data_IF_917099692754
#
_entry.id   IF_917099692754
#
_cell.length_a   1.000
_cell.length_b   1.000
_cell.length_c   1.000
_cell.angle_alpha   90.00
_cell.angle_beta   90.00
_cell.angle_gamma   90.00
#
_symmetry.space_group_name_H-M   'P 1'
#
loop_
_entity.id
_entity.type
_entity.pdbx_description
1 polymer ?
#
# COMPACT_ATOMS: atom_id res chain seq x y z
N UNK A 1 16.04 -38.76 -1.27
CA UNK A 1 14.22 -38.58 -1.66
C UNK A 1 13.56 -38.10 -0.65
N UNK A 2 13.06 -36.82 -0.63
CA UNK A 2 11.93 -36.48 -1.28
C UNK A 2 10.79 -36.91 -0.79
N UNK A 3 9.93 -36.00 -0.68
CA UNK A 3 9.48 -34.70 -0.42
C UNK A 3 8.80 -34.14 0.74
N UNK A 4 8.78 -32.53 0.37
CA UNK A 4 8.12 -31.95 1.51
C UNK A 4 6.51 -31.50 1.42
N UNK A 5 6.60 -31.26 2.66
CA UNK A 5 4.77 -31.25 3.42
C UNK A 5 4.86 -29.51 3.26
N UNK A 6 4.70 -29.03 2.60
CA UNK A 6 3.92 -27.34 2.15
C UNK A 6 2.58 -27.62 3.02
N UNK A 7 2.53 -26.80 4.50
CA UNK A 7 1.67 -26.64 4.91
C UNK A 7 0.68 -25.59 4.13
N UNK A 8 -0.14 -25.10 3.47
CA UNK A 8 -0.31 -23.75 3.03
C UNK A 8 -0.59 -22.73 4.11
N UNK A 9 -0.22 -21.53 4.31
CA UNK A 9 0.05 -20.28 4.80
C UNK A 9 -1.93 -20.24 5.23
N UNK A 10 -2.24 -19.85 4.49
CA UNK A 10 -3.98 -19.05 3.85
C UNK A 10 -4.91 -20.62 4.02
N UNK A 11 -5.36 -21.14 4.95
CA UNK A 11 -6.81 -21.62 4.92
C UNK A 11 -8.01 -20.91 5.74
N UNK A 12 -7.49 -20.14 6.32
CA UNK A 12 -8.61 -19.54 7.31
C UNK A 12 -9.93 -18.24 7.60
N UNK A 13 -9.00 -17.64 6.38
CA UNK A 13 -9.88 -16.25 5.51
C UNK A 13 -11.24 -16.66 4.97
N UNK A 14 -11.25 -17.26 4.47
CA UNK A 14 -12.24 -17.56 2.97
C UNK A 14 -13.45 -18.66 3.52
N UNK A 15 -12.88 -19.88 4.09
CA UNK A 15 -14.03 -20.48 4.74
C UNK A 15 -15.14 -20.39 5.57
N UNK A 16 -15.34 -19.58 5.62
CA UNK A 16 -16.65 -19.11 7.02
C UNK A 16 -17.35 -18.39 6.39
N UNK A 17 -17.13 -17.75 4.85
CA UNK A 17 -18.52 -17.03 4.14
C UNK A 17 -19.18 -18.35 3.91
N UNK A 18 -18.50 -18.84 2.82
CA UNK A 18 -19.23 -20.47 1.69
C UNK A 18 -19.73 -21.42 2.88
N UNK A 19 -19.88 -21.54 4.29
CA UNK A 19 -20.07 -22.15 4.95
C UNK A 19 -21.30 -21.66 5.80
N UNK A 20 -21.59 -20.36 5.56
CA UNK A 20 -22.96 -19.77 5.89
C UNK A 20 -23.41 -19.21 5.06
N UNK A 21 -23.59 -18.96 3.99
CA UNK A 21 -23.99 -19.00 3.11
C UNK A 21 -24.45 -19.99 2.18
N UNK A 22 -25.57 -20.62 1.81
CA UNK A 22 -26.09 -21.62 0.98
C UNK A 22 -26.64 -20.95 -0.56
N UNK A 23 -26.36 -21.21 -1.66
CA UNK A 23 -26.61 -20.53 -2.88
C UNK A 23 -28.13 -20.40 -2.41
N UNK A 24 -28.67 -18.99 -2.75
CA UNK A 24 -29.83 -17.89 -2.90
C UNK A 24 -30.48 -17.17 -1.60
N UNK A 25 -29.68 -16.63 -1.10
CA UNK A 25 -30.11 -15.70 0.35
C UNK A 25 -30.65 -14.91 -0.49
N UNK A 26 -31.38 -14.08 -0.41
CA UNK A 26 -31.54 -12.38 -0.76
C UNK A 26 -31.86 -11.61 0.27
N UNK A 27 -31.73 -10.27 0.52
CA UNK A 27 -31.48 -9.44 1.46
C UNK A 27 -32.91 -9.14 2.25
N UNK A 28 -33.78 -9.98 1.73
CA UNK A 28 -35.27 -10.01 2.55
C UNK A 28 -35.65 -11.40 3.16
N UNK A 29 -34.23 -11.95 3.35
CA UNK A 29 -33.94 -13.47 3.99
C UNK A 29 -33.12 -13.17 5.33
N UNK A 30 -33.04 -12.32 5.73
CA UNK A 30 -31.93 -11.97 6.98
C UNK A 30 -33.38 -11.35 8.45
N UNK A 31 -33.57 -12.27 8.67
CA UNK A 31 -34.09 -12.02 10.44
C UNK A 31 -33.75 -10.69 10.73
N UNK A 32 -35.00 -10.00 11.33
CA UNK A 32 -34.56 -8.53 11.67
C UNK A 32 -33.77 -8.56 13.14
N UNK A 33 -34.27 -9.60 14.15
CA UNK A 33 -33.11 -10.53 14.87
C UNK A 33 -31.79 -10.49 14.79
N UNK A 34 -31.03 -10.63 13.44
CA UNK A 34 -29.62 -10.98 13.15
C UNK A 34 -29.00 -9.90 13.73
N UNK A 35 -28.49 -9.72 14.83
CA UNK A 35 -27.38 -8.47 14.98
C UNK A 35 -26.08 -9.18 15.15
N UNK A 36 -25.66 -9.31 13.59
CA UNK A 36 -24.64 -9.53 13.22
C UNK A 36 -23.66 -8.84 13.90
N UNK A 37 -22.26 -9.29 15.06
CA UNK A 37 -21.62 -8.05 15.95
C UNK A 37 -21.06 -7.45 15.14
N UNK A 38 -20.48 -7.76 14.01
CA UNK A 38 -19.73 -7.56 12.69
C UNK A 38 -20.09 -7.86 11.41
N UNK A 39 -20.59 -7.42 10.82
CA UNK A 39 -21.61 -7.62 9.33
C UNK A 39 -21.09 -7.14 8.52
N UNK A 40 -19.71 -6.14 8.33
CA UNK A 40 -18.71 -6.11 6.81
C UNK A 40 -19.81 -4.98 5.99
N UNK A 41 -20.71 -4.66 5.82
CA UNK A 41 -21.33 -3.81 4.96
C UNK A 41 -22.20 -5.17 4.38
N UNK A 42 -22.60 -6.51 5.01
CA UNK A 42 -23.25 -7.45 4.72
C UNK A 42 -24.43 -6.94 3.74
N UNK A 43 -25.32 -5.89 4.32
CA UNK A 43 -26.51 -5.66 4.00
C UNK A 43 -26.37 -4.98 2.66
N UNK A 44 -25.49 -4.15 2.45
CA UNK A 44 -25.46 -2.89 1.51
C UNK A 44 -24.61 -4.13 -0.12
N UNK A 45 -23.87 -5.25 0.67
CA UNK A 45 -23.30 -6.19 -0.03
C UNK A 45 -24.53 -7.09 -0.81
N UNK A 46 -25.52 -7.75 0.10
CA UNK A 46 -27.01 -7.83 -0.57
C UNK A 46 -27.77 -7.65 -1.70
N UNK A 47 -27.48 -5.96 -1.66
CA UNK A 47 -28.54 -5.28 -2.84
C UNK A 47 -28.42 -5.71 -4.00
N UNK A 48 -29.35 -5.98 -5.07
CA UNK A 48 -29.89 -5.81 -6.29
C UNK A 48 -28.86 -5.29 -7.47
N UNK A 49 -29.01 -3.54 -6.82
CA UNK A 49 -28.12 -3.00 -7.13
C UNK A 49 -27.25 -2.29 -7.37
N UNK A 50 -26.46 -1.45 -7.96
CA UNK A 50 -24.81 -0.72 -7.43
C UNK A 50 -25.80 0.58 -6.61
N UNK A 51 -26.81 1.40 -6.95
CA UNK A 51 -27.36 2.39 -6.65
C UNK A 51 -28.16 1.87 -5.14
N UNK A 52 -28.67 0.91 -5.36
CA UNK A 52 -29.03 0.42 -4.24
C UNK A 52 -27.84 0.15 -3.04
N UNK A 53 -26.64 -0.73 -2.98
CA UNK A 53 -25.36 -0.87 -2.49
C UNK A 53 -24.67 0.24 -2.00
N UNK A 54 -25.04 1.26 -3.15
CA UNK A 54 -23.64 2.44 -2.68
C UNK A 54 -25.04 3.26 -1.68
N UNK A 55 -26.22 3.23 -1.50
CA UNK A 55 -27.20 3.68 -0.27
C UNK A 55 -27.28 3.32 0.42
N UNK A 56 -26.95 2.31 0.96
CA UNK A 56 -27.27 1.00 2.18
C UNK A 56 -25.44 1.16 2.45
N UNK A 57 -24.40 1.62 2.32
CA UNK A 57 -23.29 1.74 2.90
C UNK A 57 -22.93 2.53 4.43
N UNK A 58 -23.08 1.73 5.21
CA UNK A 58 -22.88 2.39 6.72
C UNK A 58 -21.82 2.38 7.14
N UNK A 59 -21.66 3.37 7.53
CA UNK A 59 -20.43 3.80 8.45
C UNK A 59 -20.27 3.55 10.01
N UNK A 60 -21.09 2.87 10.89
CA UNK A 60 -20.95 2.28 11.65
C UNK A 60 -21.18 0.92 11.91
N UNK A 61 -20.74 -0.05 10.85
CA UNK A 61 -20.80 -0.56 9.93
C UNK A 61 -19.16 -1.47 10.30
N UNK A 62 -18.83 -2.00 11.06
CA UNK A 62 -17.44 -2.14 11.43
C UNK A 62 -16.39 -3.11 10.11
N UNK A 63 -15.68 -2.94 9.78
CA UNK A 63 -14.80 -3.33 8.73
C UNK A 63 -14.59 -4.81 9.25
N UNK A 64 -13.86 -5.57 8.30
CA UNK A 64 -12.82 -6.54 8.41
C UNK A 64 -11.60 -6.23 8.88
N UNK A 65 -11.02 -7.66 9.79
CA UNK A 65 -9.91 -7.13 11.06
C UNK A 65 -8.66 -7.10 10.06
N UNK A 66 -8.42 -8.28 8.96
CA UNK A 66 -7.65 -8.16 8.02
C UNK A 66 -7.45 -6.96 6.74
N UNK A 67 -6.62 -6.78 6.13
CA UNK A 67 -6.74 -5.54 5.93
C UNK A 67 -6.06 -6.68 4.05
N UNK A 68 -7.22 -7.07 3.20
CA UNK A 68 -6.24 -7.37 1.98
C UNK A 68 -5.51 -6.48 1.01
N UNK A 69 -5.46 -5.75 1.14
CA UNK A 69 -4.79 -4.70 0.11
C UNK A 69 -3.08 -4.51 0.68
N UNK A 70 -2.28 -4.01 -0.43
CA UNK A 70 -0.33 -3.84 0.30
C UNK A 70 -0.76 -2.54 0.30
N UNK A 71 0.68 -1.80 1.23
CA UNK A 71 0.90 -1.10 1.24
C UNK A 71 2.31 -0.94 1.16
N UNK A 72 2.20 0.32 0.10
CA UNK A 72 3.78 0.25 -0.65
C UNK A 72 4.01 1.95 -0.02
N UNK A 73 5.55 2.36 0.64
CA UNK A 73 5.86 3.41 0.97
C UNK A 73 7.20 3.67 0.22
N UNK A 74 7.12 4.79 -0.17
CA UNK A 74 9.08 5.45 -0.57
C UNK A 74 9.60 5.48 0.39
N UNK A 75 10.88 4.98 0.65
CA UNK A 75 12.15 5.86 1.54
C UNK A 75 12.29 7.04 1.51
N UNK A 76 12.38 7.63 1.92
CA UNK A 76 13.70 8.97 1.96
C UNK A 76 13.93 8.93 3.48
N UNK A 77 14.93 9.93 3.04
CA UNK A 77 15.26 10.87 4.23
C UNK A 77 15.08 10.71 5.58
N UNK A 78 13.56 11.40 6.04
CA UNK A 78 12.49 11.42 7.07
C UNK A 78 12.54 9.64 7.36
N UNK A 79 12.81 8.75 6.67
CA UNK A 79 11.92 6.97 7.15
C UNK A 79 13.09 6.25 6.92
N UNK A 80 14.16 6.16 6.48
CA UNK A 80 15.55 5.33 6.53
C UNK A 80 15.93 5.01 7.70
N UNK A 81 15.82 5.58 8.88
CA UNK A 81 15.87 5.24 10.09
C UNK A 81 15.31 4.25 10.46
N UNK A 82 16.24 2.93 11.36
CA UNK A 82 15.81 1.72 11.67
C UNK A 82 14.68 1.79 12.42
N UNK A 83 14.60 2.79 13.43
CA UNK A 83 13.50 3.33 14.29
C UNK A 83 12.28 3.54 13.89
N UNK A 84 12.49 4.07 12.92
CA UNK A 84 11.60 4.78 12.06
C UNK A 84 10.67 3.70 11.32
N UNK A 85 11.27 2.91 10.94
CA UNK A 85 11.07 1.57 9.92
C UNK A 85 10.29 0.37 10.55
N UNK A 86 10.52 0.73 11.46
CA UNK A 86 9.92 -0.73 12.92
C UNK A 86 8.91 0.23 12.53
N UNK A 87 8.49 1.49 13.16
CA UNK A 87 7.34 1.94 13.73
C UNK A 87 6.06 2.00 12.11
N UNK A 88 6.79 2.08 10.96
CA UNK A 88 6.48 2.01 9.61
C UNK A 88 5.45 0.84 9.58
N UNK A 89 6.48 -0.30 9.15
CA UNK A 89 6.13 -1.42 9.22
C UNK A 89 5.07 -2.20 10.52
N UNK A 90 5.24 -1.27 11.56
CA UNK A 90 4.17 -1.92 12.04
C UNK A 90 3.10 -1.35 12.10
N UNK A 91 2.96 0.09 11.81
CA UNK A 91 1.41 0.67 11.46
C UNK A 91 1.36 0.23 9.99
N UNK A 92 1.45 -0.79 9.60
CA UNK A 92 0.66 -1.19 8.25
C UNK A 92 1.79 -1.25 7.41
N UNK A 93 2.86 -0.45 6.91
CA UNK A 93 3.92 -1.21 5.63
C UNK A 93 4.11 -2.20 5.31
N UNK A 94 3.89 -2.63 4.30
CA UNK A 94 4.33 -3.85 3.68
C UNK A 94 5.72 -4.04 2.70
N UNK A 95 5.74 -3.04 1.44
CA UNK A 95 6.83 -2.95 0.34
C UNK A 95 7.68 -1.60 0.57
N UNK A 96 8.61 -1.71 1.05
CA UNK A 96 9.60 -0.82 0.82
C UNK A 96 9.52 -0.42 -0.43
N UNK A 97 9.54 1.22 -1.04
CA UNK A 97 10.17 1.22 -2.52
C UNK A 97 11.50 2.22 -2.17
N UNK A 98 12.18 2.03 -3.03
CA UNK A 98 13.50 2.59 -3.27
C UNK A 98 13.43 2.91 -4.45
N UNK A 99 13.56 4.68 -4.46
CA UNK A 99 13.32 5.25 -6.07
C UNK A 99 14.57 5.73 -6.26
N UNK A 100 15.25 5.50 -7.36
CA UNK A 100 16.55 5.09 -8.09
C UNK A 100 16.43 6.52 -8.94
N UNK A 101 15.67 7.08 -9.28
CA UNK A 101 15.80 8.60 -9.60
C UNK A 101 16.82 10.14 -8.72
N UNK A 102 16.59 9.61 -7.50
CA UNK A 102 17.73 9.91 -6.80
C UNK A 102 18.75 9.28 -5.88
N UNK A 103 19.32 9.92 -5.32
CA UNK A 103 20.48 9.04 -4.33
C UNK A 103 21.50 8.05 -5.15
N UNK A 104 22.49 8.05 -4.47
CA UNK A 104 23.69 7.40 -4.76
C UNK A 104 23.62 5.67 -4.33
N UNK A 105 24.50 4.94 -5.08
CA UNK A 105 24.43 3.58 -4.69
C UNK A 105 24.35 3.21 -3.05
N UNK A 106 25.52 3.88 -2.52
CA UNK A 106 25.62 3.77 -1.45
C UNK A 106 24.53 4.38 -0.32
N UNK A 107 23.98 4.89 -0.57
CA UNK A 107 22.71 5.58 -0.13
C UNK A 107 21.68 4.76 0.01
N UNK A 108 21.24 3.82 -1.29
CA UNK A 108 20.57 2.66 -2.00
C UNK A 108 20.88 1.18 -0.18
N UNK A 109 22.02 1.37 -0.21
CA UNK A 109 22.45 0.16 -0.01
C UNK A 109 22.64 0.05 1.51
N UNK A 110 22.81 1.44 2.35
CA UNK A 110 22.30 1.61 3.56
C UNK A 110 21.53 1.16 4.24
N UNK A 111 19.96 2.08 2.86
CA UNK A 111 18.77 2.08 3.48
C UNK A 111 17.89 0.40 2.97
N UNK A 112 18.70 -0.35 2.31
CA UNK A 112 18.36 -1.72 2.48
C UNK A 112 19.16 -2.43 3.66
N UNK A 113 19.98 -2.23 4.31
CA UNK A 113 20.40 -2.59 5.49
C UNK A 113 19.83 -2.41 6.61
N UNK A 114 19.57 -0.79 6.82
CA UNK A 114 18.70 -1.18 7.60
C UNK A 114 17.36 -1.24 7.37
N UNK A 115 16.79 -1.64 6.16
CA UNK A 115 15.47 -2.55 5.77
C UNK A 115 15.47 -3.49 6.99
N UNK A 116 16.90 -3.98 6.42
CA UNK A 116 16.62 -5.77 6.93
C UNK A 116 16.85 -5.83 8.40
N UNK A 117 17.35 -4.84 8.81
CA UNK A 117 17.93 -4.62 10.32
C UNK A 117 16.22 -4.62 10.93
N UNK A 118 15.69 -3.53 10.52
CA UNK A 118 14.24 -3.33 10.74
C UNK A 118 13.56 -4.64 10.79
N UNK A 119 13.23 -4.99 9.87
CA UNK A 119 12.58 -6.54 9.33
C UNK A 119 13.01 -7.45 10.76
N UNK A 120 14.45 -7.46 11.62
CA UNK A 120 14.84 -8.54 12.61
C UNK A 120 14.10 -8.17 14.21
N UNK A 121 13.51 -6.49 13.72
CA UNK A 121 12.78 -5.73 15.43
C UNK A 121 11.76 -6.15 15.00
N UNK A 122 10.80 -5.91 14.48
CA UNK A 122 9.19 -5.93 13.98
C UNK A 122 8.12 -7.17 14.98
N UNK A 123 7.33 -6.88 15.11
CA UNK A 123 6.50 -7.62 15.02
C UNK A 123 6.64 -9.19 14.96
N UNK A 124 6.43 -10.21 15.81
CA UNK A 124 6.62 -11.45 14.44
C UNK A 124 5.14 -11.42 13.88
N UNK A 125 5.48 -11.98 12.35
CA UNK A 125 4.37 -12.61 11.42
C UNK A 125 4.42 -11.25 10.38
N UNK A 126 4.99 -10.63 10.51
CA UNK A 126 4.79 -9.44 9.68
C UNK A 126 6.63 -9.54 8.65
N UNK A 127 5.79 -9.62 7.28
CA UNK A 127 6.89 -9.46 6.11
C UNK A 127 6.69 -8.28 5.45
N UNK A 128 8.33 -7.41 5.14
CA UNK A 128 8.24 -6.32 4.37
C UNK A 128 9.21 -6.93 3.15
N UNK A 129 8.89 -6.56 2.28
CA UNK A 129 9.23 -6.84 0.80
C UNK A 129 9.63 -5.25 0.47
N UNK A 130 11.29 -5.23 -0.52
CA UNK A 130 11.54 -4.20 -1.30
C UNK A 130 11.66 -3.88 -2.25
N UNK A 131 11.20 -3.47 -3.51
CA UNK A 131 11.25 -3.03 -4.16
C UNK A 131 11.63 -1.33 -4.98
N UNK A 132 12.83 -2.10 -5.77
CA UNK A 132 13.60 -1.13 -6.52
C UNK A 132 12.29 -0.02 -7.82
N UNK A 133 12.93 0.68 -7.84
CA UNK A 133 11.82 1.55 -8.60
C UNK A 133 13.30 2.21 -9.44
N UNK A 134 12.66 1.63 -10.79
CA UNK A 134 13.86 2.59 -11.78
C UNK A 134 13.85 3.54 -12.46
N UNK A 135 15.06 4.48 -13.07
CA UNK A 135 14.65 6.05 -12.90
C UNK A 135 13.77 6.22 -14.50
N UNK A 136 13.93 5.63 -15.15
CA UNK A 136 13.00 5.12 -16.89
C UNK A 136 13.45 6.68 -17.46
N UNK A 137 13.29 6.66 -19.11
CA UNK A 137 13.60 7.08 -19.47
C UNK A 137 12.80 8.93 -19.26
N UNK A 138 13.85 9.70 -18.39
CA UNK A 138 13.28 10.45 -18.07
C UNK A 138 13.63 12.15 -18.61
N UNK A 139 12.67 13.11 -18.82
CA UNK A 139 13.53 14.18 -19.50
C UNK A 139 13.46 15.81 -18.53
N UNK A 140 14.80 16.12 -17.92
CA UNK A 140 14.25 16.90 -17.08
C UNK A 140 15.13 18.22 -17.27
N UNK A 141 14.96 19.03 -16.80
CA UNK A 141 15.71 20.48 -17.03
C UNK A 141 17.39 20.47 -16.87
N UNK A 142 17.81 21.65 -17.26
CA UNK A 142 19.25 22.46 -16.50
C UNK A 142 19.32 22.41 -15.20
N UNK A 143 20.13 22.58 -14.49
CA UNK A 143 20.65 23.82 -13.68
C UNK A 143 20.47 24.74 -14.27
N UNK A 144 19.44 25.39 -12.95
CA UNK A 144 19.38 27.25 -12.75
C UNK A 144 20.28 28.00 -12.56
N UNK A 145 20.63 29.59 -13.36
CA UNK A 145 21.21 30.55 -12.67
C UNK A 145 21.29 31.03 -11.26
N UNK A 146 22.12 30.36 -10.61
CA UNK A 146 22.34 30.37 -9.40
C UNK A 146 22.39 29.02 -8.24
N UNK A 147 22.62 27.77 -9.41
CA UNK A 147 22.60 26.37 -8.58
C UNK A 147 21.59 25.48 -8.39
N UNK A 148 21.84 24.57 -7.72
CA UNK A 148 20.68 23.54 -7.15
C UNK A 148 19.30 23.85 -6.80
N UNK A 149 19.24 24.90 -5.62
CA UNK A 149 18.55 25.59 -4.94
C UNK A 149 18.04 26.90 -5.65
N UNK A 150 18.36 27.65 -6.72
CA UNK A 150 17.57 28.49 -7.33
C UNK A 150 16.45 28.09 -7.61
N UNK A 151 15.69 29.25 -7.54
CA UNK A 151 14.23 29.11 -8.06
C UNK A 151 14.05 30.61 -9.39
N UNK A 152 13.47 30.47 -10.28
CA UNK A 152 13.11 31.30 -11.12
C UNK A 152 10.97 31.29 -11.32
N UNK A 153 10.54 32.60 -10.94
CA UNK A 153 9.57 33.23 -11.75
C UNK A 153 9.76 33.10 -13.25
N UNK A 154 8.61 32.47 -13.54
CA UNK A 154 8.04 32.75 -14.99
C UNK A 154 6.76 33.41 -14.81
N UNK A 155 6.71 34.54 -16.04
CA UNK A 155 5.74 35.41 -16.00
C UNK A 155 4.66 34.97 -17.47
N UNK A 156 3.15 34.72 -17.36
CA UNK A 156 2.37 33.94 -18.18
C UNK A 156 2.77 35.18 -20.05
N UNK A 157 3.07 35.05 -20.83
CA UNK A 157 3.30 34.96 -22.17
C UNK A 157 5.14 35.50 -22.56
N UNK A 158 5.67 35.37 -21.84
CA UNK A 158 7.08 35.86 -21.72
C UNK A 158 7.65 33.98 -22.13
N UNK A 159 7.99 33.85 -23.68
CA UNK A 159 8.67 32.81 -23.67
C UNK A 159 9.90 33.00 -24.39
N UNK A 160 11.73 31.93 -23.79
CA UNK A 160 12.56 32.81 -24.07
C UNK A 160 12.97 31.60 -24.76
N UNK A 161 12.37 30.87 -25.00
CA UNK A 161 13.00 29.14 -25.92
C UNK A 161 13.25 28.31 -24.71
N UNK A 162 13.59 27.05 -25.61
CA UNK A 162 14.15 25.78 -25.29
C UNK A 162 15.22 25.56 -25.75
N UNK A 163 16.43 25.45 -25.43
CA UNK A 163 17.64 24.92 -26.14
C UNK A 163 18.16 23.51 -25.21
N UNK A 164 18.46 22.69 -26.35
CA UNK A 164 19.10 20.99 -26.10
C UNK A 164 20.47 21.30 -26.04
N UNK A 165 20.80 21.13 -24.55
CA UNK A 165 22.35 20.73 -24.89
C UNK A 165 22.74 19.65 -25.11
N UNK A 166 23.33 19.51 -26.27
CA UNK A 166 23.99 18.24 -26.23
C UNK A 166 24.99 17.21 -25.90
#
# INVERSE_FOLDING_TARGET
MAQNGHTPIFPHIIRNFDTFMGPGLNANQVPPDMNFENDQQLKAWLCETTMHHNSMLDIDSEPASCRLTHIVCTIGPASREVDMLVKLIDAGMNICRLNFSHGTYEYHKETVMNIRLAAQKITPGKVVAIALDTKGPEIRSGLLEGGASAEVKLETGLFDGVVLNR
#
